data_IF_639695864561
#
_entry.id   IF_639695864561
#
_cell.length_a   1.000
_cell.length_b   1.000
_cell.length_c   1.000
_cell.angle_alpha   90.00
_cell.angle_beta   90.00
_cell.angle_gamma   90.00
#
_symmetry.space_group_name_H-M   'P 1'
#
loop_
_entity.id
_entity.type
_entity.pdbx_description
1 polymer ?
#
# COMPACT_ATOMS: atom_id res chain seq x y z
N UNK A 1 27.83 9.26 20.27
CA UNK A 1 27.30 8.66 19.46
C UNK A 1 26.87 7.58 19.75
N UNK A 2 25.87 6.57 19.93
CA UNK A 2 26.01 5.25 20.39
C UNK A 2 26.34 4.42 18.87
N UNK A 3 26.74 3.59 18.84
CA UNK A 3 26.90 2.86 18.07
C UNK A 3 26.10 1.45 17.62
N UNK A 4 25.94 1.30 16.33
CA UNK A 4 24.80 -0.15 16.02
C UNK A 4 25.75 -1.14 15.20
N UNK A 5 25.70 -2.20 15.89
CA UNK A 5 26.69 -3.03 14.91
C UNK A 5 25.64 -4.10 14.22
N UNK A 6 26.19 -4.45 13.65
CA UNK A 6 25.41 -5.72 12.15
C UNK A 6 26.69 -6.49 11.70
N UNK A 7 26.27 -7.36 10.94
CA UNK A 7 27.16 -8.31 10.38
C UNK A 7 27.68 -8.18 8.95
N UNK A 8 29.10 -8.07 8.78
CA UNK A 8 29.50 -7.93 7.27
C UNK A 8 28.49 -8.97 6.38
N UNK A 9 28.40 -8.47 5.07
CA UNK A 9 27.55 -9.14 4.31
C UNK A 9 26.31 -9.08 4.72
N UNK A 10 26.00 -7.20 4.99
CA UNK A 10 24.47 -7.12 4.92
C UNK A 10 23.38 -8.15 4.04
N UNK A 11 22.31 -8.90 4.79
CA UNK A 11 20.90 -9.62 4.26
C UNK A 11 19.91 -7.99 4.75
N UNK A 12 18.77 -8.63 3.72
CA UNK A 12 18.10 -7.60 3.88
C UNK A 12 17.24 -7.89 5.38
N UNK A 13 17.30 -8.47 6.60
CA UNK A 13 16.52 -8.74 7.56
C UNK A 13 17.73 -7.82 8.35
N UNK A 14 18.73 -8.03 8.47
CA UNK A 14 19.58 -6.94 9.07
C UNK A 14 19.77 -5.83 8.76
N UNK A 15 19.37 -5.31 7.14
CA UNK A 15 19.31 -3.90 6.54
C UNK A 15 18.31 -3.19 7.14
N UNK A 16 16.93 -3.86 6.94
CA UNK A 16 15.45 -3.35 7.51
C UNK A 16 15.36 -2.89 9.08
N UNK A 17 16.41 -4.02 9.77
CA UNK A 17 16.33 -4.38 11.10
C UNK A 17 17.18 -2.70 11.91
N UNK A 18 18.35 -2.29 11.35
CA UNK A 18 19.38 -1.25 11.19
C UNK A 18 17.66 0.07 10.83
N UNK A 19 17.26 -0.09 10.14
CA UNK A 19 16.35 1.10 9.81
C UNK A 19 14.91 0.82 10.60
N UNK A 20 14.60 0.31 10.85
CA UNK A 20 13.42 -0.17 12.12
C UNK A 20 13.95 0.50 14.11
N UNK A 21 15.49 0.59 14.12
CA UNK A 21 16.04 0.61 15.27
C UNK A 21 16.32 2.06 14.77
N UNK A 22 16.63 2.71 14.13
CA UNK A 22 17.02 4.59 13.88
C UNK A 22 15.87 4.89 13.92
N UNK A 23 14.74 4.46 13.28
CA UNK A 23 13.40 4.65 13.28
C UNK A 23 12.26 4.82 14.45
N UNK A 24 12.65 3.88 15.32
CA UNK A 24 12.47 3.92 16.76
C UNK A 24 13.15 4.78 18.15
N UNK A 25 14.10 4.86 17.56
CA UNK A 25 15.04 5.82 18.43
C UNK A 25 15.85 7.23 17.93
N UNK A 26 14.95 7.26 16.55
CA UNK A 26 15.31 8.75 15.64
C UNK A 26 15.96 10.11 16.48
N UNK A 27 15.62 10.11 17.54
CA UNK A 27 16.20 10.88 18.93
C UNK A 27 17.87 11.09 18.98
N UNK A 28 17.94 9.80 18.60
CA UNK A 28 20.03 9.62 18.73
C UNK A 28 20.59 9.06 17.41
N UNK A 29 21.53 10.15 17.27
CA UNK A 29 22.44 9.56 15.76
C UNK A 29 23.45 8.26 16.04
N UNK A 30 23.10 7.56 15.22
CA UNK A 30 23.58 6.08 15.04
C UNK A 30 24.21 6.11 14.10
N UNK A 31 25.75 5.39 14.96
CA UNK A 31 27.05 5.25 13.72
C UNK A 31 26.83 3.50 13.67
N UNK A 32 26.30 3.06 12.64
CA UNK A 32 26.23 1.85 11.93
C UNK A 32 27.99 1.29 11.72
N UNK A 33 28.22 -0.21 12.34
CA UNK A 33 29.24 -0.86 12.65
C UNK A 33 29.18 -1.89 11.85
N UNK A 34 29.98 -2.17 11.11
CA UNK A 34 30.24 -3.27 10.42
C UNK A 34 31.35 -4.38 10.91
N UNK A 35 30.70 -5.78 11.88
CA UNK A 35 31.88 -6.58 12.20
C UNK A 35 31.80 -7.63 12.08
N UNK A 36 32.11 -8.58 12.17
CA UNK A 36 32.75 -10.39 11.81
C UNK A 36 31.08 -11.16 12.22
N UNK A 37 30.49 -11.71 11.07
CA UNK A 37 29.16 -12.48 12.28
C UNK A 37 28.97 -13.15 13.72
N UNK A 38 30.63 -13.52 13.67
CA UNK A 38 30.68 -13.99 15.08
C UNK A 38 31.95 -13.39 16.01
N UNK A 39 31.29 -12.01 15.78
CA UNK A 39 32.03 -10.88 16.93
C UNK A 39 31.34 -11.07 17.73
N UNK A 40 32.16 -11.13 19.19
CA UNK A 40 31.41 -11.47 20.72
C UNK A 40 31.11 -10.17 21.33
N UNK A 41 31.02 -8.99 20.80
CA UNK A 41 30.84 -7.75 21.31
C UNK A 41 31.91 -6.95 22.30
N UNK A 42 32.76 -7.49 22.72
CA UNK A 42 33.70 -6.82 23.46
C UNK A 42 33.92 -5.41 22.87
N UNK A 43 33.88 -4.99 22.33
CA UNK A 43 34.04 -2.95 22.24
C UNK A 43 32.32 -2.49 22.36
N UNK A 44 31.71 -3.05 22.83
CA UNK A 44 29.79 -2.71 22.94
C UNK A 44 30.09 -1.92 24.15
N UNK A 45 29.72 -0.30 24.09
CA UNK A 45 29.28 -0.02 25.49
C UNK A 45 27.99 0.05 25.90
N UNK A 46 27.52 0.65 27.12
CA UNK A 46 25.49 0.06 27.21
C UNK A 46 25.14 0.80 26.92
N UNK A 47 24.67 1.96 25.82
CA UNK A 47 24.36 2.44 24.56
C UNK A 47 24.36 2.01 23.48
N UNK A 48 25.33 1.14 23.23
CA UNK A 48 25.46 0.50 22.00
C UNK A 48 24.41 -0.56 21.99
N UNK A 49 23.92 -0.83 20.53
CA UNK A 49 23.19 -1.41 19.88
C UNK A 49 23.99 -2.95 19.10
N UNK A 50 23.58 -4.47 18.94
CA UNK A 50 24.06 -4.88 18.20
C UNK A 50 22.73 -5.54 17.18
N UNK A 51 22.40 -5.41 16.11
CA UNK A 51 21.41 -5.85 15.04
C UNK A 51 21.88 -6.89 14.34
N UNK A 52 20.99 -8.37 14.15
CA UNK A 52 21.21 -9.25 13.61
C UNK A 52 22.49 -9.96 14.16
N UNK A 53 23.23 -10.14 15.00
CA UNK A 53 24.10 -10.40 15.99
C UNK A 53 23.97 -11.33 17.28
N UNK A 54 24.43 -11.82 17.37
CA UNK A 54 24.41 -12.74 18.84
C UNK A 54 25.42 -11.97 20.14
N UNK A 55 26.25 -11.36 20.11
CA UNK A 55 27.50 -10.78 20.37
C UNK A 55 27.61 -11.28 22.06
N UNK A 56 27.57 -12.89 22.27
CA UNK A 56 27.38 -13.03 23.59
C UNK A 56 26.30 -12.92 24.38
N UNK A 57 24.93 -13.02 23.96
CA UNK A 57 23.82 -12.46 24.45
C UNK A 57 23.26 -11.23 24.53
N UNK A 58 24.27 -10.07 24.15
CA UNK A 58 23.88 -9.05 23.99
C UNK A 58 23.68 -8.06 22.98
N UNK A 59 23.12 -8.87 22.02
CA UNK A 59 22.81 -8.55 20.42
C UNK A 59 21.22 -8.98 20.70
N UNK A 60 20.58 -8.33 19.46
CA UNK A 60 19.40 -9.16 19.24
C UNK A 60 19.83 -9.97 18.20
N UNK A 61 19.17 -11.21 17.84
CA UNK A 61 19.33 -12.03 16.47
C UNK A 61 17.46 -12.76 16.17
N UNK A 62 17.45 -12.21 15.02
CA UNK A 62 16.68 -13.80 14.25
C UNK A 62 16.44 -15.39 15.30
N UNK A 63 15.46 -15.50 15.83
CA UNK A 63 14.84 -17.02 16.38
C UNK A 63 13.94 -17.62 15.53
N UNK A 64 14.10 -18.91 16.51
CA UNK A 64 13.23 -19.98 16.17
C UNK A 64 12.61 -20.33 17.17
N UNK A 65 11.44 -20.19 17.41
CA UNK A 65 10.32 -20.74 18.50
C UNK A 65 10.10 -21.86 18.88
N UNK A 66 9.89 -22.29 19.77
CA UNK A 66 9.45 -23.80 20.01
C UNK A 66 8.40 -24.68 19.30
N UNK A 67 7.40 -23.51 18.60
CA UNK A 67 6.37 -24.36 17.51
C UNK A 67 6.66 -24.19 16.20
N UNK A 68 8.50 -23.96 16.14
CA UNK A 68 9.18 -24.10 14.95
C UNK A 68 9.12 -22.92 14.19
N UNK A 69 8.48 -22.24 14.42
CA UNK A 69 8.47 -20.70 13.82
C UNK A 69 9.90 -19.92 13.77
N UNK A 70 10.33 -19.08 12.34
CA UNK A 70 11.42 -18.34 12.77
C UNK A 70 10.60 -16.81 12.59
N UNK A 71 11.05 -16.31 13.54
CA UNK A 71 11.34 -14.71 13.51
C UNK A 71 12.57 -14.04 13.45
N UNK A 72 12.63 -13.41 12.11
CA UNK A 72 13.15 -11.95 12.01
C UNK A 72 13.92 -11.30 13.02
N UNK A 73 15.08 -10.56 12.82
CA UNK A 73 15.56 -10.01 13.79
C UNK A 73 14.79 -8.66 14.02
N UNK A 74 14.31 -7.88 12.71
CA UNK A 74 12.65 -6.79 12.29
C UNK A 74 11.71 -7.30 13.34
N UNK A 75 11.33 -8.24 13.41
CA UNK A 75 10.48 -8.81 14.21
C UNK A 75 10.57 -8.98 15.32
N UNK A 76 11.85 -9.21 16.10
CA UNK A 76 11.76 -9.32 17.38
C UNK A 76 11.97 -7.74 18.00
N UNK A 77 12.51 -6.88 17.32
CA UNK A 77 12.76 -5.53 17.71
C UNK A 77 11.33 -5.09 17.63
N UNK A 78 10.38 -5.16 16.66
CA UNK A 78 9.20 -4.94 16.72
C UNK A 78 8.44 -4.94 18.10
N UNK A 79 8.72 -6.63 18.61
CA UNK A 79 7.97 -7.12 19.46
C UNK A 79 8.41 -6.96 20.81
N UNK A 80 9.57 -6.57 21.05
CA UNK A 80 10.10 -7.11 22.58
C UNK A 80 10.94 -5.47 22.82
N UNK A 81 11.42 -4.62 21.58
CA UNK A 81 12.70 -3.91 21.64
C UNK A 81 11.70 -2.04 21.35
N UNK A 82 10.77 -1.85 21.38
CA UNK A 82 10.09 -1.12 20.78
C UNK A 82 10.32 0.28 22.31
N UNK A 83 10.27 1.72 22.04
CA UNK A 83 10.49 2.20 23.36
C UNK A 83 9.13 2.18 24.00
N UNK A 84 9.50 2.27 25.66
CA UNK A 84 8.66 2.11 26.88
C UNK A 84 7.78 3.05 27.01
N UNK A 85 8.36 4.15 26.40
CA UNK A 85 7.38 5.49 26.77
C UNK A 85 6.64 5.46 25.80
N UNK A 86 6.66 4.81 24.51
CA UNK A 86 5.30 4.79 23.51
C UNK A 86 4.05 4.65 24.13
N UNK A 87 3.00 5.39 23.89
CA UNK A 87 1.85 5.10 24.15
C UNK A 87 1.05 3.64 23.47
N UNK A 88 -0.17 3.45 23.93
CA UNK A 88 -0.59 2.08 23.15
C UNK A 88 -1.26 2.27 21.59
N UNK A 89 -1.75 3.65 21.24
CA UNK A 89 -1.88 3.73 20.01
C UNK A 89 -0.69 3.95 18.90
N UNK A 90 0.29 4.70 19.67
CA UNK A 90 1.32 4.98 18.60
C UNK A 90 2.25 3.56 18.92
N UNK A 91 2.07 2.91 19.30
CA UNK A 91 2.33 1.15 19.50
C UNK A 91 1.82 0.46 18.01
N UNK A 92 0.33 0.54 18.59
CA UNK A 92 -0.71 -0.07 17.46
C UNK A 92 -0.52 0.77 16.32
N UNK A 93 0.04 1.52 16.05
CA UNK A 93 -0.04 2.32 14.52
C UNK A 93 1.37 2.02 14.16
N UNK A 94 2.88 1.90 15.10
CA UNK A 94 3.79 1.54 13.97
C UNK A 94 3.59 0.26 13.81
N UNK A 95 3.25 -0.82 14.59
CA UNK A 95 3.02 -2.31 14.44
C UNK A 95 2.06 -2.25 13.50
N UNK A 96 1.24 -2.00 12.85
CA UNK A 96 0.18 -1.28 11.81
C UNK A 96 0.95 -1.05 10.07
N UNK A 97 1.58 -0.11 10.53
CA UNK A 97 2.34 0.26 9.90
C UNK A 97 4.11 -0.48 8.94
N UNK A 98 4.49 -0.97 9.63
CA UNK A 98 5.96 -2.15 9.69
C UNK A 98 5.70 -2.95 9.98
N UNK A 99 4.21 -3.80 10.27
CA UNK A 99 4.05 -5.18 10.44
C UNK A 99 4.20 -6.25 8.84
N UNK A 100 3.65 -5.41 7.87
CA UNK A 100 3.91 -6.29 6.95
C UNK A 100 5.13 -6.48 6.31
N UNK A 101 5.88 -5.50 6.72
CA UNK A 101 7.75 -5.85 6.33
C UNK A 101 8.25 -7.10 7.40
N UNK A 102 7.71 -7.25 8.53
CA UNK A 102 8.23 -7.95 9.56
C UNK A 102 7.62 -9.85 8.90
N UNK A 103 6.11 -9.26 8.66
CA UNK A 103 5.53 -10.89 7.95
C UNK A 103 6.42 -11.17 6.77
N UNK A 104 6.57 -10.47 6.22
CA UNK A 104 7.38 -10.70 4.48
C UNK A 104 9.18 -11.20 4.88
N UNK A 105 9.74 -10.98 6.17
CA UNK A 105 11.14 -11.11 6.90
C UNK A 105 11.20 -12.18 6.82
N UNK A 106 9.93 -12.55 8.42
CA UNK A 106 9.75 -14.04 8.72
C UNK A 106 9.29 -15.01 7.82
N UNK A 107 8.49 -14.74 6.91
CA UNK A 107 7.97 -15.84 5.50
C UNK A 107 9.15 -15.69 4.50
N UNK A 108 10.61 -14.93 4.17
CA UNK A 108 11.64 -15.71 3.62
C UNK A 108 12.60 -16.08 4.64
N UNK A 109 12.54 -16.13 5.60
CA UNK A 109 12.94 -16.84 6.41
C UNK A 109 12.88 -18.67 6.57
N UNK A 110 11.46 -18.55 6.62
CA UNK A 110 10.74 -19.96 6.78
C UNK A 110 10.80 -20.54 5.36
N UNK A 111 10.80 -19.41 4.47
CA UNK A 111 10.14 -20.72 3.49
C UNK A 111 11.43 -20.90 2.29
N UNK A 112 12.21 -19.99 2.46
CA UNK A 112 13.47 -19.71 1.32
C UNK A 112 13.21 -19.10 -0.66
N UNK A 113 11.75 -19.09 -0.72
CA UNK A 113 10.76 -18.57 -1.31
C UNK A 113 9.64 -18.40 -1.24
N UNK A 114 8.97 -17.27 -1.37
CA UNK A 114 8.04 -16.53 -1.30
C UNK A 114 6.80 -17.14 -2.25
N UNK A 115 7.13 -17.90 -3.17
CA UNK A 115 5.78 -18.45 -3.95
C UNK A 115 4.91 -19.46 -3.34
N UNK A 116 5.26 -20.03 -2.20
CA UNK A 116 4.48 -21.02 -1.60
C UNK A 116 3.73 -19.98 -0.32
N UNK A 117 3.44 -19.29 -0.56
CA UNK A 117 2.63 -18.60 0.52
C UNK A 117 1.43 -18.37 0.37
N UNK A 118 0.92 -18.52 -0.99
CA UNK A 118 -0.34 -17.94 -1.73
C UNK A 118 -0.52 -16.74 -1.60
N UNK A 119 0.50 -15.66 -0.96
CA UNK A 119 0.69 -14.36 -1.35
C UNK A 119 0.59 -13.73 -2.87
N UNK A 120 -1.06 -12.96 -3.18
CA UNK A 120 -1.30 -12.54 -4.82
C UNK A 120 0.26 -11.56 -5.09
N UNK A 121 0.86 -11.87 -5.66
CA UNK A 121 2.08 -11.04 -6.32
C UNK A 121 1.64 -9.45 -6.64
N UNK A 122 0.44 -8.90 -6.26
CA UNK A 122 -0.12 -7.86 -6.08
C UNK A 122 0.32 -6.63 -5.27
N UNK A 123 1.56 -7.38 -4.34
CA UNK A 123 2.45 -6.30 -3.41
C UNK A 123 3.86 -6.61 -3.55
N UNK A 124 4.29 -6.42 -4.30
CA UNK A 124 5.72 -6.07 -4.81
C UNK A 124 6.50 -7.68 -3.90
N UNK A 125 6.06 -8.17 -3.51
CA UNK A 125 7.06 -9.76 -3.02
C UNK A 125 8.32 -10.18 -3.68
N UNK A 126 8.36 -9.79 -4.77
CA UNK A 126 9.37 -10.08 -4.98
C UNK A 126 10.40 -8.96 -5.37
N UNK A 127 10.19 -7.60 -4.86
CA UNK A 127 10.42 -6.20 -4.80
C UNK A 127 11.42 -6.23 -3.71
N UNK A 128 10.77 -6.24 -2.56
CA UNK A 128 12.14 -5.75 -1.09
C UNK A 128 13.31 -6.68 -1.02
N UNK A 129 13.86 -8.03 -1.43
CA UNK A 129 14.64 -8.67 -1.65
C UNK A 129 15.61 -9.02 -2.68
N UNK A 130 14.72 -8.45 -3.47
CA UNK A 130 14.89 -8.19 -4.97
C UNK A 130 15.98 -6.77 -4.95
N UNK A 131 15.37 -5.67 -4.98
CA UNK A 131 15.69 -4.71 -4.90
C UNK A 131 16.81 -4.21 -4.10
N UNK A 132 16.87 -5.16 -2.60
CA UNK A 132 17.85 -5.17 -1.83
C UNK A 132 19.19 -5.50 -2.37
N UNK A 133 19.31 -6.83 -3.25
CA UNK A 133 20.22 -7.55 -3.79
C UNK A 133 20.85 -7.13 -4.86
N UNK A 134 19.43 -5.99 -5.75
CA UNK A 134 20.23 -5.24 -6.99
C UNK A 134 20.67 -4.18 -6.29
N UNK A 135 20.65 -3.32 -5.37
CA UNK A 135 21.57 -2.44 -4.67
C UNK A 135 22.40 -2.81 -4.30
N UNK A 136 22.49 -3.99 -3.86
CA UNK A 136 23.92 -4.12 -3.17
C UNK A 136 24.89 -5.29 -3.72
N UNK A 137 24.53 -4.53 -5.20
CA UNK A 137 25.40 -5.40 -6.46
C UNK A 137 25.87 -4.19 -7.33
N UNK A 138 25.19 -2.94 -6.79
CA UNK A 138 25.36 -1.52 -7.62
C UNK A 138 25.45 -0.87 -6.45
N UNK A 139 26.27 -0.83 -5.35
CA UNK A 139 26.57 0.67 -4.48
C UNK A 139 27.97 0.48 -4.13
N UNK A 140 28.83 1.30 -4.27
CA UNK A 140 30.06 1.39 -3.94
C UNK A 140 29.77 1.24 -2.75
N UNK A 141 29.29 1.45 -1.67
CA UNK A 141 30.02 1.22 -0.32
C UNK A 141 28.59 0.45 0.45
N UNK A 142 28.90 -0.02 1.59
CA UNK A 142 27.85 -0.44 2.51
C UNK A 142 26.58 0.69 3.03
N UNK A 143 27.51 2.25 3.10
CA UNK A 143 26.68 3.06 3.67
C UNK A 143 25.80 3.39 2.67
N UNK A 144 26.33 3.27 1.32
CA UNK A 144 25.41 3.71 0.61
C UNK A 144 24.53 3.20 -0.12
N UNK A 145 24.58 1.43 0.23
CA UNK A 145 23.69 0.61 0.35
C UNK A 145 22.05 0.62 1.16
N UNK A 146 22.73 1.01 2.75
CA UNK A 146 21.85 1.27 3.33
C UNK A 146 21.47 2.43 3.17
N UNK A 147 21.60 3.89 2.61
CA UNK A 147 20.65 5.00 2.81
C UNK A 147 20.12 4.81 1.51
N UNK A 148 20.40 4.22 0.61
CA UNK A 148 19.56 4.00 -0.55
C UNK A 148 18.74 2.87 -0.05
N UNK A 149 18.05 1.97 0.65
CA UNK A 149 17.25 1.07 0.88
C UNK A 149 16.82 1.35 1.99
N UNK A 150 17.21 2.35 2.81
CA UNK A 150 16.45 3.00 4.26
C UNK A 150 15.66 3.92 3.37
N UNK A 151 15.58 4.98 2.42
CA UNK A 151 14.67 5.60 1.49
C UNK A 151 13.51 4.28 0.72
N UNK A 152 14.10 3.79 0.34
CA UNK A 152 12.35 3.02 -0.11
C UNK A 152 11.92 2.16 1.11
N UNK A 153 12.18 1.83 2.64
CA UNK A 153 11.62 1.55 3.70
C UNK A 153 11.16 2.68 4.18
N UNK A 154 11.54 4.14 3.84
CA UNK A 154 10.21 5.14 4.27
C UNK A 154 9.77 5.43 3.07
N UNK A 155 9.71 4.88 2.15
CA UNK A 155 8.31 4.86 0.46
C UNK A 155 7.28 4.01 1.21
N UNK A 156 7.63 2.55 1.67
CA UNK A 156 7.16 2.12 2.04
C UNK A 156 6.00 2.02 3.35
N UNK A 157 6.72 3.06 4.11
CA UNK A 157 6.05 3.46 5.72
C UNK A 157 4.82 5.01 4.95
N UNK A 158 5.61 5.62 4.10
CA UNK A 158 4.21 6.92 3.86
C UNK A 158 3.40 6.16 2.96
N UNK A 159 3.52 4.93 2.31
CA UNK A 159 2.46 4.52 1.56
C UNK A 159 1.45 3.75 2.21
N UNK A 160 1.98 3.17 3.61
CA UNK A 160 1.36 2.96 4.61
C UNK A 160 0.77 4.15 5.21
N UNK A 161 0.76 5.03 5.54
CA UNK A 161 0.25 6.48 6.09
C UNK A 161 -0.87 6.62 5.25
N UNK A 162 -0.67 6.94 3.78
CA UNK A 162 -1.29 7.17 2.83
C UNK A 162 -2.35 6.43 2.73
N UNK A 163 -2.02 4.73 2.68
CA UNK A 163 -3.19 3.98 2.88
C UNK A 163 -4.19 4.30 4.09
N UNK A 164 -3.63 3.98 5.25
CA UNK A 164 -4.79 4.49 6.40
C UNK A 164 -5.66 6.10 6.26
N UNK A 165 -5.02 7.15 6.19
CA UNK A 165 -5.67 8.21 4.90
C UNK A 165 -6.90 7.93 3.75
N UNK A 166 -6.44 6.67 2.83
CA UNK A 166 -7.21 6.72 2.36
C UNK A 166 -8.72 5.76 2.52
N UNK A 167 -8.65 4.77 3.84
CA UNK A 167 -9.26 4.50 4.23
C UNK A 167 -10.58 4.89 5.01
N UNK A 168 -9.79 6.54 5.65
CA UNK A 168 -10.13 7.08 6.64
C UNK A 168 -11.12 8.05 5.27
N UNK A 169 -10.63 8.66 4.58
CA UNK A 169 -11.14 9.26 3.41
C UNK A 169 -12.31 8.20 2.78
N UNK A 170 -11.98 7.31 2.02
CA UNK A 170 -13.02 6.66 1.41
C UNK A 170 -14.26 6.40 2.07
N UNK A 171 -14.20 6.29 4.10
CA UNK A 171 -15.83 6.14 4.84
C UNK A 171 -16.41 7.64 4.65
N UNK A 172 -15.85 8.50 4.51
CA UNK A 172 -16.50 9.77 4.47
C UNK A 172 -17.17 10.44 2.58
N UNK A 173 -16.82 8.90 1.98
CA UNK A 173 -17.38 9.37 0.79
C UNK A 173 -19.00 9.29 0.56
N UNK A 174 -20.18 9.71 -0.02
CA UNK A 174 -21.13 9.78 0.27
C UNK A 174 -21.48 8.64 -1.34
N UNK A 175 -22.72 7.70 -1.02
CA UNK A 175 -23.36 7.30 -1.96
C UNK A 175 -24.73 7.58 -2.27
N UNK A 176 -24.30 7.90 -3.79
CA UNK A 176 -25.60 7.97 -4.22
C UNK A 176 -26.55 7.03 -4.52
N UNK A 177 -27.83 6.42 -3.94
CA UNK A 177 -28.12 4.91 -3.75
C UNK A 177 -27.02 3.91 -3.44
N UNK A 178 -27.10 2.80 -3.60
CA UNK A 178 -26.35 1.95 -3.21
C UNK A 178 -25.41 1.62 -3.96
N UNK A 179 -24.62 1.72 -5.27
CA UNK A 179 -23.99 1.72 -6.10
C UNK A 179 -23.28 2.51 -7.20
N UNK A 180 -23.44 4.07 -6.88
CA UNK A 180 -22.38 5.40 -7.18
C UNK A 180 -21.98 6.29 -6.31
N UNK A 181 -20.48 6.59 -6.06
CA UNK A 181 -20.11 7.08 -5.17
C UNK A 181 -19.76 8.29 -6.04
N UNK A 182 -19.24 9.30 -5.29
CA UNK A 182 -19.04 10.88 -6.30
C UNK A 182 -17.79 10.96 -5.00
N UNK A 183 -16.94 12.00 -5.62
CA UNK A 183 -15.44 12.30 -5.17
C UNK A 183 -15.10 13.31 -5.83
N UNK A 184 -15.04 14.56 -5.49
CA UNK A 184 -14.95 15.70 -5.97
C UNK A 184 -12.55 15.64 -5.75
N UNK A 185 -12.12 14.97 -5.75
CA UNK A 185 -10.51 15.27 -5.20
C UNK A 185 -10.43 13.49 -5.97
N UNK A 186 -9.05 13.35 -6.72
CA UNK A 186 -8.33 12.04 -6.86
C UNK A 186 -6.89 11.96 -6.36
N UNK A 187 -6.53 13.45 -5.53
CA UNK A 187 -5.20 13.22 -5.12
C UNK A 187 -4.59 12.11 -4.46
N UNK A 188 -5.69 11.38 -3.77
CA UNK A 188 -5.38 10.33 -3.20
C UNK A 188 -4.96 8.74 -3.84
N UNK A 189 -3.84 8.76 -4.02
CA UNK A 189 -3.58 7.13 -4.35
C UNK A 189 -4.63 5.93 -4.48
N UNK A 190 -5.01 5.32 -5.26
CA UNK A 190 -5.81 4.16 -4.36
C UNK A 190 -6.95 4.33 -3.43
N UNK A 191 -7.85 5.37 -3.78
CA UNK A 191 -8.80 6.03 -3.06
C UNK A 191 -10.10 5.20 -3.54
N UNK A 192 -10.12 5.65 -5.27
CA UNK A 192 -11.11 5.18 -6.07
C UNK A 192 -10.95 3.18 -5.70
N UNK A 193 -9.87 2.42 -5.38
CA UNK A 193 -9.92 0.79 -4.58
C UNK A 193 -10.50 1.06 -3.68
N UNK A 194 -10.75 1.57 -2.40
CA UNK A 194 -10.87 1.74 -1.38
C UNK A 194 -12.51 2.10 -1.36
N UNK A 195 -12.72 2.69 -2.10
CA UNK A 195 -14.48 3.07 -2.66
C UNK A 195 -14.99 1.78 -3.06
N UNK A 196 -14.70 1.27 -4.10
CA UNK A 196 -14.92 0.13 -4.82
C UNK A 196 -14.91 -0.97 -3.99
N UNK A 197 -13.66 -1.78 -3.04
CA UNK A 197 -13.92 -2.10 -1.82
C UNK A 197 -15.15 -2.16 -0.69
N UNK A 198 -15.90 -0.62 -0.49
CA UNK A 198 -17.17 -0.33 0.24
C UNK A 198 -18.04 -0.80 -0.52
N UNK A 199 -18.20 -1.18 -2.11
CA UNK A 199 -19.61 -1.46 -2.40
C UNK A 199 -19.89 -0.91 -3.85
N UNK A 200 -19.30 0.42 -3.74
CA UNK A 200 -19.48 0.98 -5.09
C UNK A 200 -19.11 0.29 -6.38
N UNK A 201 -20.00 0.68 -7.39
CA UNK A 201 -20.24 -0.10 -8.48
C UNK A 201 -19.34 1.01 -9.55
N UNK A 202 -19.36 1.83 -9.41
CA UNK A 202 -19.74 3.29 -10.41
C UNK A 202 -18.61 4.28 -9.24
N UNK A 203 -17.95 5.18 -9.58
CA UNK A 203 -17.50 6.35 -8.83
C UNK A 203 -17.12 7.26 -10.23
N UNK A 204 -18.25 8.32 -9.59
CA UNK A 204 -18.16 10.02 -10.48
C UNK A 204 -16.82 10.51 -9.69
N UNK A 205 -16.18 11.30 -10.74
CA UNK A 205 -14.98 11.82 -10.23
C UNK A 205 -15.20 13.52 -10.88
N UNK A 206 -14.77 14.38 -9.94
CA UNK A 206 -14.28 15.34 -10.25
C UNK A 206 -12.58 15.69 -10.03
N UNK A 207 -11.80 16.40 -10.83
CA UNK A 207 -10.33 17.06 -9.95
C UNK A 207 -10.53 17.84 -11.11
N UNK A 208 -10.26 19.12 -11.26
CA UNK A 208 -10.05 20.48 -11.57
C UNK A 208 -10.75 20.39 -12.59
N UNK A 209 -10.82 20.72 -13.74
CA UNK A 209 -11.51 20.63 -14.84
C UNK A 209 -12.59 19.35 -15.42
N UNK A 210 -11.45 18.35 -14.88
CA UNK A 210 -11.77 16.99 -15.24
C UNK A 210 -12.89 16.74 -14.61
N UNK A 211 -13.70 15.73 -15.13
CA UNK A 211 -15.08 15.14 -14.63
C UNK A 211 -15.55 13.57 -15.13
N UNK A 212 -15.64 12.91 -14.84
CA UNK A 212 -15.88 11.03 -15.54
C UNK A 212 -16.71 9.99 -14.70
N UNK A 213 -16.58 9.08 -15.03
CA UNK A 213 -17.01 7.86 -14.08
C UNK A 213 -16.15 6.80 -14.06
N UNK A 214 -15.55 6.24 -13.35
CA UNK A 214 -15.32 5.01 -13.61
C UNK A 214 -15.97 4.05 -12.90
N UNK A 215 -15.80 2.60 -13.15
CA UNK A 215 -16.55 1.23 -13.39
C UNK A 215 -15.77 0.57 -12.78
N UNK A 216 -16.28 -0.05 -11.66
CA UNK A 216 -15.81 -1.82 -11.20
C UNK A 216 -15.14 -2.68 -11.74
N UNK A 217 -14.20 -3.27 -11.95
CA UNK A 217 -13.72 -3.96 -12.54
C UNK A 217 -14.37 -5.71 -12.70
N UNK A 218 -15.46 -5.99 -11.66
CA UNK A 218 -15.98 -7.03 -11.79
C UNK A 218 -17.60 -6.42 -12.20
N UNK A 219 -17.79 -5.49 -12.36
CA UNK A 219 -19.15 -4.97 -13.02
C UNK A 219 -18.95 -4.86 -14.31
N UNK A 220 -20.16 -5.19 -14.84
CA UNK A 220 -20.16 -6.03 -16.41
C UNK A 220 -20.85 -4.91 -17.46
N UNK A 221 -21.71 -3.87 -17.11
CA UNK A 221 -22.37 -2.79 -17.41
C UNK A 221 -21.26 -1.60 -18.17
N UNK A 222 -21.70 -1.39 -19.24
CA UNK A 222 -20.86 -0.54 -20.40
C UNK A 222 -21.36 0.71 -20.12
N UNK A 223 -20.48 1.35 -19.63
CA UNK A 223 -20.44 3.56 -18.97
C UNK A 223 -21.14 4.13 -20.64
N UNK A 224 -20.19 3.59 -21.90
CA UNK A 224 -20.85 4.02 -23.33
C UNK A 224 -22.17 3.91 -23.40
N UNK A 225 -22.39 3.04 -23.12
CA UNK A 225 -24.08 2.14 -23.99
C UNK A 225 -25.08 2.91 -21.96
N UNK A 226 -24.73 3.17 -20.84
CA UNK A 226 -25.09 3.87 -20.20
C UNK A 226 -24.73 5.57 -20.39
N UNK A 227 -24.30 5.96 -20.81
CA UNK A 227 -24.16 7.21 -20.51
C UNK A 227 -24.17 8.22 -21.89
N UNK A 228 -23.31 7.71 -22.77
CA UNK A 228 -23.54 8.74 -24.51
C UNK A 228 -24.52 9.02 -24.87
N UNK A 229 -26.29 8.21 -24.64
CA UNK A 229 -27.23 9.05 -24.83
C UNK A 229 -27.88 9.55 -24.14
N UNK A 230 -27.37 9.88 -23.05
CA UNK A 230 -27.70 10.97 -22.01
C UNK A 230 -26.76 12.24 -22.27
N UNK A 231 -25.67 12.22 -22.47
CA UNK A 231 -24.43 13.51 -22.28
C UNK A 231 -24.43 14.02 -23.57
N UNK A 232 -25.06 15.13 -23.49
CA UNK A 232 -25.24 16.17 -25.06
C UNK A 232 -24.03 17.13 -25.35
N UNK A 233 -22.87 16.82 -24.01
CA UNK A 233 -21.78 17.87 -23.97
C UNK A 233 -20.22 16.64 -24.89
N UNK A 234 -19.94 17.93 -26.06
CA UNK A 234 -18.69 17.48 -26.58
C UNK A 234 -17.92 17.20 -25.81
N UNK A 235 -16.64 16.57 -26.00
CA UNK A 235 -15.07 16.16 -25.66
C UNK A 235 -15.37 15.44 -24.66
N UNK A 236 -16.07 13.96 -24.22
CA UNK A 236 -16.37 13.36 -23.68
C UNK A 236 -15.64 11.99 -24.17
N UNK A 237 -15.32 12.21 -23.92
CA UNK A 237 -14.38 10.26 -24.19
C UNK A 237 -14.88 8.96 -23.39
N UNK A 238 -15.41 7.85 -24.31
CA UNK A 238 -15.84 6.59 -23.97
C UNK A 238 -14.94 5.48 -24.04
N UNK A 239 -14.50 5.18 -22.83
CA UNK A 239 -13.26 3.65 -23.59
C UNK A 239 -14.28 2.73 -24.14
N UNK A 240 -13.76 1.94 -25.00
CA UNK A 240 -14.02 1.28 -25.77
C UNK A 240 -14.60 -0.27 -24.87
N UNK A 241 -13.73 -0.28 -23.68
CA UNK A 241 -14.53 -1.47 -22.97
C UNK A 241 -15.29 -1.02 -21.97
N UNK A 242 -15.82 -0.49 -21.94
CA UNK A 242 -17.00 0.76 -21.13
C UNK A 242 -16.59 0.80 -19.65
N UNK A 243 -15.52 0.68 -19.34
CA UNK A 243 -14.78 1.17 -17.78
C UNK A 243 -14.45 2.48 -17.41
N UNK A 244 -14.50 3.70 -18.45
CA UNK A 244 -14.31 4.78 -18.14
C UNK A 244 -15.20 5.48 -19.05
N UNK A 245 -15.82 6.39 -19.05
CA UNK A 245 -16.29 7.99 -19.59
C UNK A 245 -16.55 8.77 -19.20
N UNK A 246 -15.18 9.91 -19.44
CA UNK A 246 -14.57 10.51 -19.04
C UNK A 246 -14.27 11.85 -20.04
N UNK A 247 -14.87 13.16 -19.50
CA UNK A 247 -14.31 15.00 -19.75
C UNK A 247 -13.18 15.19 -19.20
N UNK A 248 -12.08 14.32 -19.81
CA UNK A 248 -10.52 14.99 -19.13
C UNK A 248 -10.24 14.05 -18.33
N UNK A 249 -8.75 13.81 -18.11
CA UNK A 249 -8.49 13.03 -16.51
C UNK A 249 -6.94 13.76 -16.61
N UNK A 250 -6.24 13.30 -15.56
CA UNK A 250 -4.80 13.68 -15.34
C UNK A 250 -4.26 13.69 -16.67
N UNK A 251 -4.03 12.79 -17.39
CA UNK A 251 -3.08 12.45 -18.35
C UNK A 251 -3.37 13.39 -19.68
N UNK A 252 -5.06 13.71 -20.14
CA UNK A 252 -5.09 14.48 -20.58
C UNK A 252 -5.96 15.19 -20.07
N UNK A 253 -5.47 16.44 -19.74
CA UNK A 253 -6.89 17.04 -18.58
C UNK A 253 -7.96 17.89 -19.72
N UNK A 254 -8.65 17.80 -18.91
CA UNK A 254 -9.97 18.75 -19.90
C UNK A 254 -9.54 20.49 -19.51
N UNK A 255 -9.86 21.08 -20.75
CA UNK A 255 -9.66 22.92 -21.08
C UNK A 255 -10.34 23.78 -20.21
N UNK A 256 -11.79 23.44 -20.26
CA UNK A 256 -12.63 24.08 -19.29
C UNK A 256 -13.38 23.24 -18.87
N UNK A 257 -14.10 23.76 -17.67
CA UNK A 257 -14.74 22.97 -17.25
C UNK A 257 -16.34 22.42 -17.62
N UNK A 258 -16.88 20.87 -17.14
CA UNK A 258 -18.48 20.70 -17.70
C UNK A 258 -19.35 21.45 -17.19
N UNK A 259 -20.35 21.65 -18.30
CA UNK A 259 -21.32 21.85 -18.00
C UNK A 259 -22.48 20.97 -16.74
N UNK A 260 -21.76 19.55 -16.40
CA UNK A 260 -22.42 19.00 -15.79
C UNK A 260 -21.45 18.94 -14.82
N UNK A 261 -22.30 18.91 -13.13
CA UNK A 261 -21.90 18.34 -11.62
C UNK A 261 -21.66 17.53 -11.38
N UNK A 262 -20.57 17.17 -10.62
CA UNK A 262 -20.47 15.31 -10.53
C UNK A 262 -22.29 15.27 -9.93
N UNK A 263 -22.66 15.38 -9.36
CA UNK A 263 -23.96 15.06 -8.90
C UNK A 263 -25.15 14.72 -9.73
N UNK A 264 -24.92 15.79 -10.91
CA UNK A 264 -25.75 15.62 -11.81
C UNK A 264 -25.64 14.30 -12.99
N UNK A 265 -23.90 14.20 -12.79
CA UNK A 265 -23.82 13.08 -13.62
C UNK A 265 -24.20 11.76 -12.79
N UNK A 266 -23.78 12.21 -11.80
CA UNK A 266 -24.48 11.12 -10.79
C UNK A 266 -25.80 10.41 -11.01
N UNK A 267 -26.70 11.45 -10.83
CA UNK A 267 -28.24 11.33 -11.26
C UNK A 267 -28.45 10.65 -12.42
N UNK A 268 -27.85 10.89 -13.68
CA UNK A 268 -28.15 10.48 -15.23
C UNK A 268 -27.68 9.32 -15.07
N UNK A 269 -26.42 8.73 -14.42
CA UNK A 269 -26.16 7.08 -14.19
C UNK A 269 -26.90 6.45 -13.73
N UNK A 270 -27.38 7.07 -12.30
CA UNK A 270 -28.44 6.24 -11.71
C UNK A 270 -29.66 6.15 -12.11
N UNK A 271 -30.45 7.15 -12.87
CA UNK A 271 -31.33 7.05 -13.97
C UNK A 271 -31.12 5.78 -14.75
N UNK A 272 -29.89 5.94 -15.09
CA UNK A 272 -29.79 4.96 -16.69
C UNK A 272 -29.58 3.41 -15.87
N UNK A 273 -28.96 3.14 -14.90
CA UNK A 273 -28.93 2.25 -14.43
C UNK A 273 -30.63 1.43 -13.61
N UNK A 274 -31.34 2.32 -13.35
CA UNK A 274 -32.76 1.85 -12.65
C UNK A 274 -33.67 1.56 -14.83
N UNK A 275 -33.25 2.13 -15.15
CA UNK A 275 -34.40 2.08 -17.05
C UNK A 275 -34.14 0.49 -17.47
N UNK A 276 -32.59 0.62 -17.20
CA UNK A 276 -31.72 -0.96 -17.23
C UNK A 276 -32.11 -2.37 -17.06
N UNK A 277 -32.53 -1.94 -15.38
CA UNK A 277 -33.57 -3.05 -14.93
C UNK A 277 -34.39 -3.17 -15.17
N UNK A 278 -35.29 -2.45 -15.47
CA UNK A 278 -36.41 -2.49 -15.68
C UNK A 278 -37.18 -3.56 -17.16
N UNK A 279 -35.96 -3.25 -18.22
CA UNK A 279 -35.41 -3.87 -19.13
C UNK A 279 -35.18 -5.28 -19.36
N UNK A 280 -34.64 -5.69 -18.01
CA UNK A 280 -34.05 -6.93 -18.02
C UNK A 280 -35.27 -7.73 -17.58
N UNK A 281 -36.16 -7.08 -16.37
CA UNK A 281 -37.33 -8.17 -15.92
C UNK A 281 -38.40 -7.75 -16.92
N UNK A 282 -38.62 -7.11 -17.83
CA UNK A 282 -39.48 -7.10 -18.81
C UNK A 282 -39.39 -8.69 -19.19
N UNK A 283 -37.93 -8.75 -20.06
CA UNK A 283 -37.31 -9.58 -20.94
C UNK A 283 -37.91 -10.88 -20.26
N UNK A 284 -37.26 -11.14 -18.94
CA UNK A 284 -37.48 -12.49 -18.18
C UNK A 284 -39.00 -12.67 -18.35
N UNK A 285 -39.90 -11.90 -17.42
CA UNK A 285 -41.45 -12.07 -17.55
C UNK A 285 -42.01 -11.70 -19.42
N UNK A 286 -41.57 -11.97 -20.32
CA UNK A 286 -42.09 -11.96 -21.64
C UNK A 286 -41.44 -13.62 -22.20
N UNK A 287 -40.43 -13.83 -21.45
CA UNK A 287 -39.73 -15.19 -22.26
C UNK A 287 -40.87 -16.35 -21.20
N UNK A 288 -41.25 -16.37 -19.92
CA UNK A 288 -41.96 -17.10 -19.23
C UNK A 288 -43.48 -17.12 -19.94
N UNK A 289 -43.97 -16.19 -20.19
CA UNK A 289 -45.02 -15.84 -20.69
C UNK A 289 -45.81 -16.73 -22.54
N UNK A 290 -44.21 -17.59 -23.08
CA UNK A 290 -44.37 -18.47 -24.35
C UNK A 290 -43.93 -19.81 -24.09
#
# INVERSE_FOLDING_TARGET
MPNLYTHLDLDVDAAASIWLWQYLYSSQDWNVQLVPATWPGEEMRNDDMAIELEAEGKGIRARRNPDGTILSCFRIILNEWMPRDLNRLEHDRIYRMVGPIADLLDAQRRDGNLSRLGFPPRYGIYGLSGTFLALKKTAESETELLLEFERILDGFLHLAELSTEVHRLAEEVQFLGHQVAIISDQDNPGLHRAIFRRGAKFLVFKDGNNLGVLREARERKHLGELLSPRIEEEGWFFHPRGHLAARGTRRAPARTESRYTPLQLAEILQGALEEHVEEADYEVRSFIRH
#
